data_IF_026114096140
#
_entry.id   IF_026114096140
#
_cell.length_a   1.000
_cell.length_b   1.000
_cell.length_c   1.000
_cell.angle_alpha   90.00
_cell.angle_beta   90.00
_cell.angle_gamma   90.00
#
_symmetry.space_group_name_H-M   'P 1'
#
loop_
_entity.id
_entity.type
_entity.pdbx_description
1 polymer ?
#
# COMPACT_ATOMS: atom_id res chain seq x y z
N UNK A 1 8.92 -11.86 13.81
CA UNK A 1 8.20 -10.87 13.01
C UNK A 1 7.39 -11.89 12.31
N UNK A 2 6.23 -11.49 12.36
CA UNK A 2 4.77 -12.27 12.54
C UNK A 2 4.31 -11.94 10.79
N UNK A 3 3.79 -12.36 9.99
CA UNK A 3 3.23 -12.22 8.41
C UNK A 3 1.48 -12.09 8.78
N UNK A 4 0.71 -11.71 8.15
CA UNK A 4 -0.81 -12.04 8.03
C UNK A 4 -1.06 -11.53 6.73
N UNK A 5 -1.52 -12.39 5.63
CA UNK A 5 -1.87 -12.88 4.58
C UNK A 5 -3.77 -12.86 4.31
N UNK A 6 -4.26 -11.95 3.58
CA UNK A 6 -5.30 -12.04 3.65
C UNK A 6 -5.70 -12.45 1.52
N UNK A 7 -6.25 -13.54 1.41
CA UNK A 7 -7.06 -14.12 0.55
C UNK A 7 -8.56 -14.24 0.17
N UNK A 8 -8.85 -13.68 -0.76
CA UNK A 8 -10.42 -13.59 -1.25
C UNK A 8 -10.89 -14.95 -1.67
N UNK A 9 -10.59 -16.06 -1.09
CA UNK A 9 -10.85 -17.54 -1.12
C UNK A 9 -10.53 -18.07 -0.04
N UNK A 10 -9.24 -17.98 0.55
CA UNK A 10 -9.03 -18.79 1.61
C UNK A 10 -8.88 -18.13 3.03
N UNK A 11 -9.86 -17.11 2.98
CA UNK A 11 -9.51 -16.45 3.94
C UNK A 11 -8.11 -15.65 4.70
N UNK A 12 -8.04 -15.18 6.30
CA UNK A 12 -6.83 -14.78 6.37
C UNK A 12 -6.05 -15.64 6.89
N UNK A 13 -4.42 -15.59 6.88
CA UNK A 13 -3.60 -16.64 7.43
C UNK A 13 -2.65 -15.32 8.24
N UNK A 14 -1.69 -16.70 9.16
CA UNK A 14 -0.68 -15.94 10.19
C UNK A 14 0.33 -17.16 9.72
N UNK A 15 1.62 -16.29 9.44
CA UNK A 15 2.69 -17.11 9.91
C UNK A 15 3.49 -16.58 11.28
N UNK A 16 3.87 -17.52 12.20
CA UNK A 16 4.70 -16.96 13.10
C UNK A 16 5.72 -16.53 12.60
N UNK A 17 6.55 -16.59 11.87
CA UNK A 17 8.03 -16.31 11.67
C UNK A 17 8.46 -16.10 10.18
N UNK A 18 9.37 -16.21 9.66
CA UNK A 18 9.48 -15.51 8.33
C UNK A 18 9.56 -16.94 7.29
N UNK A 19 9.42 -18.09 7.77
CA UNK A 19 9.35 -19.23 7.44
C UNK A 19 8.67 -20.82 8.42
N UNK A 20 8.16 -19.72 9.42
CA UNK A 20 7.42 -20.92 10.30
C UNK A 20 5.84 -21.15 9.23
N UNK A 21 5.31 -22.28 9.63
CA UNK A 21 4.03 -22.81 9.59
C UNK A 21 2.60 -21.89 9.22
N UNK A 22 2.15 -21.71 7.96
CA UNK A 22 0.40 -20.65 8.07
C UNK A 22 -0.47 -21.67 8.95
N UNK A 23 -0.89 -20.63 9.60
CA UNK A 23 -2.02 -21.10 10.28
C UNK A 23 -2.96 -19.78 9.97
N UNK A 24 -4.46 -20.68 9.63
CA UNK A 24 -5.66 -20.36 9.44
C UNK A 24 -6.09 -18.96 10.45
N UNK A 25 -6.35 -18.04 10.55
CA UNK A 25 -6.83 -16.96 11.41
C UNK A 25 -8.29 -16.65 11.66
N UNK A 26 -9.25 -17.76 12.26
CA UNK A 26 -10.56 -17.53 12.90
C UNK A 26 -11.65 -16.32 12.72
N UNK A 27 -11.55 -15.76 11.36
CA UNK A 27 -12.36 -14.51 11.00
C UNK A 27 -13.13 -14.51 10.05
N UNK A 28 -14.52 -14.57 10.57
CA UNK A 28 -15.42 -14.34 9.74
C UNK A 28 -15.66 -13.49 8.83
N UNK A 29 -14.75 -13.15 7.80
CA UNK A 29 -14.83 -11.83 7.51
C UNK A 29 -15.09 -12.35 5.32
N UNK A 30 -16.22 -12.10 4.75
CA UNK A 30 -16.32 -12.61 3.20
C UNK A 30 -15.27 -11.73 2.24
N UNK A 31 -14.50 -12.73 1.26
CA UNK A 31 -14.05 -12.48 0.53
C UNK A 31 -12.62 -10.90 1.28
N UNK A 32 -11.89 -11.70 2.32
CA UNK A 32 -10.68 -10.66 2.72
C UNK A 32 -9.88 -10.20 1.15
N UNK A 33 -9.24 -9.15 1.01
CA UNK A 33 -8.27 -8.91 -0.13
C UNK A 33 -7.38 -7.87 0.41
N UNK A 34 -7.77 -7.30 1.62
CA UNK A 34 -6.62 -6.50 1.89
C UNK A 34 -6.21 -6.52 3.02
N UNK A 35 -5.10 -6.09 3.77
CA UNK A 35 -4.33 -5.84 5.34
C UNK A 35 -3.30 -4.73 5.51
N UNK A 36 -3.50 -4.03 6.56
CA UNK A 36 -2.17 -3.25 6.93
C UNK A 36 -2.38 -3.08 8.25
N UNK A 37 -1.08 -2.99 8.58
CA UNK A 37 -0.58 -3.28 9.94
C UNK A 37 0.11 -2.23 10.56
N UNK A 38 -0.46 -1.69 12.06
CA UNK A 38 -0.11 -0.62 12.82
C UNK A 38 0.72 -1.11 13.82
N UNK A 39 1.54 -0.55 15.19
CA UNK A 39 2.18 -0.74 16.04
C UNK A 39 1.29 -1.87 16.54
N UNK A 40 -0.06 -1.66 17.29
CA UNK A 40 -1.25 -2.20 17.98
C UNK A 40 -2.08 -2.91 17.56
N UNK A 41 -2.31 -3.11 16.15
CA UNK A 41 -3.53 -3.54 15.61
C UNK A 41 -2.96 -3.63 14.29
N UNK A 42 -4.04 -4.71 13.42
CA UNK A 42 -4.14 -5.12 12.22
C UNK A 42 -5.40 -4.83 11.61
N UNK A 43 -5.75 -4.38 10.53
CA UNK A 43 -6.55 -4.27 9.71
C UNK A 43 -6.86 -5.23 8.65
N UNK A 44 -7.84 -5.66 8.32
CA UNK A 44 -8.50 -6.59 6.84
C UNK A 44 -9.24 -6.52 6.70
N UNK A 45 -9.45 -5.53 5.45
CA UNK A 45 -10.36 -5.36 4.43
C UNK A 45 -10.78 -6.81 3.45
N UNK A 46 -12.37 -6.72 3.53
CA UNK A 46 -12.88 -7.57 2.51
C UNK A 46 -13.99 -6.40 1.65
N UNK A 47 -15.11 -7.02 0.78
CA UNK A 47 -15.36 -6.60 0.45
C UNK A 47 -16.86 -5.73 0.92
N UNK A 48 -17.21 -6.09 1.86
CA UNK A 48 -18.26 -5.43 2.52
C UNK A 48 -17.96 -5.04 4.12
N UNK A 49 -16.83 -5.38 4.60
CA UNK A 49 -16.70 -5.12 5.80
C UNK A 49 -14.91 -5.25 6.17
N UNK A 50 -14.54 -4.41 7.18
CA UNK A 50 -12.98 -4.19 7.62
C UNK A 50 -13.33 -4.70 9.14
N UNK A 51 -12.31 -5.63 9.44
CA UNK A 51 -11.66 -6.00 10.63
C UNK A 51 -10.64 -5.71 11.41
N UNK A 52 -10.77 -4.95 12.55
CA UNK A 52 -9.82 -4.76 13.27
C UNK A 52 -9.20 -5.83 14.34
N UNK A 53 -7.84 -6.51 14.71
CA UNK A 53 -7.59 -7.43 15.03
C UNK A 53 -6.25 -6.86 16.08
N UNK A 54 -6.15 -7.56 17.12
CA UNK A 54 -5.28 -6.85 18.45
C UNK A 54 -3.54 -7.75 17.33
N UNK A 55 -2.26 -7.12 17.00
CA UNK A 55 -1.72 -7.67 16.74
C UNK A 55 -0.92 -8.97 17.98
N UNK A 56 -1.01 -9.15 19.16
CA UNK A 56 -0.91 -10.01 19.96
C UNK A 56 -2.28 -10.98 19.84
N UNK A 57 -2.40 -12.33 19.41
CA UNK A 57 -3.46 -13.00 19.56
C UNK A 57 -4.38 -13.01 18.23
N UNK A 58 -4.72 -12.12 17.85
CA UNK A 58 -5.12 -11.54 16.66
C UNK A 58 -6.61 -11.59 16.60
N UNK A 59 -7.03 -11.20 17.96
CA UNK A 59 -8.28 -11.24 19.21
C UNK A 59 -9.15 -9.77 18.21
N UNK A 60 -10.52 -10.38 17.51
CA UNK A 60 -11.40 -8.99 17.05
C UNK A 60 -11.45 -7.33 18.08
N UNK A 61 -10.78 -6.72 17.72
CA UNK A 61 -11.11 -5.43 18.64
C UNK A 61 -12.21 -4.67 18.20
N UNK A 62 -12.91 -4.59 16.51
CA UNK A 62 -14.32 -4.06 16.05
C UNK A 62 -14.26 -4.39 14.74
N UNK A 63 -15.65 -4.40 14.23
CA UNK A 63 -15.31 -4.92 12.68
C UNK A 63 -16.25 -3.65 12.43
N UNK A 64 -16.28 -3.14 10.97
CA UNK A 64 -16.66 -2.03 10.58
C UNK A 64 -17.04 -2.56 9.18
N UNK A 65 -18.04 -1.31 8.58
CA UNK A 65 -18.25 -1.49 7.18
C UNK A 65 -17.15 -0.87 6.26
N UNK A 66 -16.88 -1.42 5.64
CA UNK A 66 -15.86 -0.69 4.59
C UNK A 66 -16.28 -0.29 3.45
N UNK A 67 -15.51 0.84 2.93
CA UNK A 67 -15.96 2.24 1.62
C UNK A 67 -16.03 1.50 0.74
N UNK A 68 -17.04 2.09 -0.06
CA UNK A 68 -17.75 1.86 -1.48
C UNK A 68 -16.41 1.39 -2.13
N UNK A 69 -16.10 0.23 -2.83
CA UNK A 69 -15.06 0.22 -3.80
C UNK A 69 -13.78 0.25 -3.17
N UNK A 70 -13.63 -0.78 -1.73
CA UNK A 70 -12.57 -0.40 -1.18
C UNK A 70 -11.21 -0.42 -1.41
N UNK A 71 -10.23 0.35 -1.82
CA UNK A 71 -9.49 0.56 -2.83
C UNK A 71 -7.58 -0.13 -2.02
N UNK A 72 -7.76 0.47 -0.53
CA UNK A 72 -6.49 0.80 0.14
C UNK A 72 -7.12 0.95 1.81
N UNK A 73 -6.19 0.35 2.47
CA UNK A 73 -6.06 0.65 4.00
C UNK A 73 -4.95 1.09 4.25
N UNK A 74 -5.18 2.13 5.61
CA UNK A 74 -4.10 2.29 6.47
C UNK A 74 -4.14 2.64 7.92
N UNK A 75 -3.35 2.00 8.81
CA UNK A 75 -3.57 2.14 10.43
C UNK A 75 -2.74 3.63 10.33
N UNK A 76 -3.09 4.44 11.22
CA UNK A 76 -2.36 5.37 12.18
C UNK A 76 -1.19 4.59 13.07
N UNK A 77 -0.33 5.48 13.13
CA UNK A 77 1.12 4.91 14.39
C UNK A 77 0.45 4.50 15.52
N UNK A 78 -0.50 4.99 15.82
CA UNK A 78 -1.20 5.05 17.11
C UNK A 78 -2.22 3.99 17.52
N UNK A 79 -2.30 3.48 16.37
CA UNK A 79 -3.65 2.00 16.55
C UNK A 79 -5.07 3.00 16.44
N UNK A 80 -5.26 4.51 16.47
CA UNK A 80 -6.38 4.53 17.19
C UNK A 80 -7.41 5.12 15.68
N UNK A 81 -6.68 5.40 14.47
CA UNK A 81 -7.53 5.28 13.35
C UNK A 81 -7.33 4.49 12.36
N UNK A 82 -8.27 4.28 11.31
CA UNK A 82 -8.39 3.22 10.02
C UNK A 82 -8.95 4.13 9.18
N UNK A 83 -7.75 4.02 8.11
CA UNK A 83 -8.62 5.08 6.89
C UNK A 83 -8.62 3.96 5.61
N UNK A 84 -9.43 4.45 5.15
CA UNK A 84 -10.27 3.51 4.10
C UNK A 84 -10.43 4.35 2.92
N UNK A 85 -9.58 4.09 2.07
CA UNK A 85 -9.91 4.54 0.22
C UNK A 85 -10.79 4.00 -0.02
N UNK A 86 -11.54 4.99 -0.46
CA UNK A 86 -12.83 4.18 -1.81
C UNK A 86 -12.55 4.80 -3.22
N UNK A 87 -12.55 4.26 -3.85
CA UNK A 87 -12.60 4.36 -5.34
C UNK A 87 -13.74 4.35 -6.12
N UNK A 88 -15.16 4.04 -5.49
CA UNK A 88 -16.66 4.51 -5.83
C UNK A 88 -17.02 5.33 -5.70
N UNK A 89 -16.42 5.84 -4.35
CA UNK A 89 -16.89 7.20 -3.49
C UNK A 89 -15.67 8.52 -3.71
N UNK A 90 -15.14 7.97 -4.50
CA UNK A 90 -13.97 9.09 -4.98
C UNK A 90 -13.07 10.11 -3.28
N UNK A 91 -13.27 8.93 -2.52
CA UNK A 91 -12.81 9.62 -0.88
C UNK A 91 -12.11 8.86 -0.11
N UNK A 92 -11.25 9.08 1.23
CA UNK A 92 -11.09 8.99 1.99
C UNK A 92 -12.02 9.35 3.11
N UNK A 93 -11.79 8.07 4.07
CA UNK A 93 -12.88 7.67 5.38
C UNK A 93 -12.37 7.64 6.24
N UNK A 94 -12.05 8.50 7.46
CA UNK A 94 -11.39 8.43 8.49
C UNK A 94 -12.36 7.38 9.67
N UNK A 95 -11.98 6.71 10.23
CA UNK A 95 -12.63 5.75 11.23
C UNK A 95 -11.76 5.31 12.68
N UNK A 96 -12.69 5.48 13.26
CA UNK A 96 -12.06 5.11 14.95
C UNK A 96 -11.99 3.66 15.10
N UNK A 97 -10.92 3.16 15.35
CA UNK A 97 -10.43 1.72 15.54
C UNK A 97 -11.30 0.90 16.31
N UNK A 98 -11.19 1.52 17.57
CA UNK A 98 -11.77 0.85 18.63
C UNK A 98 -13.59 0.43 18.27
N UNK A 99 -14.07 1.48 17.82
CA UNK A 99 -15.99 1.50 17.30
C UNK A 99 -16.42 0.76 15.89
N UNK A 100 -15.45 1.63 14.85
CA UNK A 100 -15.52 1.22 13.59
C UNK A 100 -16.27 2.94 13.10
N UNK A 101 -16.70 3.85 13.83
CA UNK A 101 -17.38 4.77 14.25
C UNK A 101 -16.50 5.73 13.14
N UNK A 102 -17.36 5.98 11.58
CA UNK A 102 -16.72 7.15 10.43
C UNK A 102 -17.04 8.54 11.59
N UNK A 103 -15.83 9.01 11.50
CA UNK A 103 -16.02 10.22 12.06
C UNK A 103 -15.46 11.64 10.90
N UNK A 104 -14.36 11.25 10.04
CA UNK A 104 -14.39 12.26 8.80
C UNK A 104 -14.09 11.70 7.41
N UNK A 105 -14.45 11.83 6.64
CA UNK A 105 -14.64 12.13 5.26
C UNK A 105 -14.14 12.98 4.28
N UNK A 106 -13.62 12.73 3.39
CA UNK A 106 -13.10 13.87 2.47
C UNK A 106 -12.75 13.30 0.92
N UNK A 107 -13.16 14.27 -0.38
CA UNK A 107 -12.86 13.65 -1.74
C UNK A 107 -11.40 14.06 -1.81
N UNK A 108 -11.17 12.87 -2.74
CA UNK A 108 -9.51 12.83 -3.16
C UNK A 108 -9.71 12.42 -4.74
N UNK A 109 -10.23 12.88 -5.84
CA UNK A 109 -10.01 12.50 -7.24
C UNK A 109 -11.00 11.68 -7.94
N UNK A 110 -10.63 11.28 -9.07
CA UNK A 110 -11.64 9.92 -9.61
C UNK A 110 -11.05 8.98 -9.50
N UNK A 111 -11.59 7.60 -9.53
CA UNK A 111 -11.10 6.42 -9.01
C UNK A 111 -9.70 6.18 -8.30
N UNK A 112 -9.21 6.61 -6.70
CA UNK A 112 -8.10 6.72 -6.55
C UNK A 112 -7.63 5.40 -6.23
N UNK A 113 -6.84 5.05 -6.29
CA UNK A 113 -6.10 3.66 -5.67
C UNK A 113 -5.14 3.35 -4.90
N UNK A 114 -4.34 4.63 -4.27
CA UNK A 114 -3.47 4.30 -3.65
C UNK A 114 -3.47 5.36 -2.04
N UNK A 115 -3.22 4.98 -1.39
CA UNK A 115 -2.90 5.72 0.15
C UNK A 115 -2.04 5.18 1.14
N UNK A 116 -0.99 6.36 1.89
CA UNK A 116 -0.50 6.28 2.44
C UNK A 116 -0.24 7.19 3.98
N UNK A 117 0.40 6.90 4.84
CA UNK A 117 0.34 7.66 6.20
C UNK A 117 2.07 8.31 6.15
N UNK A 118 2.15 9.22 6.21
CA UNK A 118 3.67 10.03 6.75
C UNK A 118 4.12 9.09 8.09
N UNK A 119 5.43 8.81 8.35
CA UNK A 119 5.86 8.28 9.78
C UNK A 119 5.10 9.15 10.78
N UNK A 120 5.08 10.08 10.70
CA UNK A 120 4.21 10.88 11.82
C UNK A 120 2.82 10.57 12.19
N UNK A 121 2.20 9.84 11.24
CA UNK A 121 0.65 9.33 11.29
C UNK A 121 -0.29 10.86 11.26
N UNK A 122 0.16 12.46 10.73
CA UNK A 122 0.31 13.89 10.57
C UNK A 122 -0.33 13.79 9.04
N UNK A 123 -0.35 13.19 8.44
CA UNK A 123 -0.43 13.55 6.93
C UNK A 123 -0.70 12.25 5.97
N UNK A 124 -1.36 12.43 5.31
CA UNK A 124 -2.22 11.40 4.47
C UNK A 124 -1.83 12.09 2.94
N UNK A 125 -1.46 11.06 2.15
CA UNK A 125 -1.00 11.01 0.90
C UNK A 125 -1.88 9.80 -0.03
N UNK A 126 -2.68 10.05 -0.95
CA UNK A 126 -3.78 9.71 -1.95
C UNK A 126 -3.35 10.11 -3.43
N UNK A 127 -2.98 9.14 -3.94
CA UNK A 127 -3.70 9.11 -5.59
C UNK A 127 -4.59 8.94 -6.22
N UNK A 128 -5.05 9.84 -6.90
CA UNK A 128 -6.00 10.14 -7.75
C UNK A 128 -6.25 8.99 -8.70
N UNK A 129 -5.68 8.31 -9.24
CA UNK A 129 -5.79 6.43 -10.02
C UNK A 129 -6.23 7.02 -11.72
N UNK A 130 -7.17 7.92 -11.84
CA UNK A 130 -7.64 8.26 -12.86
C UNK A 130 -7.64 9.93 -12.98
N UNK A 131 -7.04 10.48 -12.00
CA UNK A 131 -6.78 11.88 -12.35
C UNK A 131 -4.85 12.01 -12.55
N UNK A 132 -4.91 12.99 -12.76
CA UNK A 132 -3.86 13.59 -12.88
C UNK A 132 -3.10 14.57 -11.77
N UNK A 133 -3.46 13.97 -10.82
CA UNK A 133 -2.87 14.73 -8.99
C UNK A 133 -3.18 13.52 -7.75
N UNK A 134 -2.84 13.70 -7.46
CA UNK A 134 -2.74 13.38 -5.66
C UNK A 134 -2.71 14.12 -4.94
N UNK A 135 -3.22 13.98 -3.45
CA UNK A 135 -3.84 14.95 -2.90
C UNK A 135 -3.00 14.77 -1.79
N UNK A 136 -2.43 15.71 -0.61
CA UNK A 136 -2.09 15.68 0.54
C UNK A 136 -3.07 16.38 1.50
N UNK A 137 -3.12 15.60 2.38
CA UNK A 137 -4.29 15.81 3.69
C UNK A 137 -3.56 15.82 5.17
N UNK A 138 -4.38 16.48 6.03
CA UNK A 138 -4.09 16.32 6.94
C UNK A 138 -4.74 14.90 7.71
N UNK A 139 -3.66 14.17 8.92
CA UNK A 139 -4.97 13.08 9.22
C UNK A 139 -4.49 13.41 11.12
N UNK A 140 -5.77 13.17 11.81
CA UNK A 140 -6.67 12.35 11.05
C UNK A 140 -8.08 12.85 10.43
N UNK A 141 -7.79 14.27 10.32
CA UNK A 141 -9.45 15.08 10.43
C UNK A 141 -9.82 15.20 8.89
N UNK A 142 -8.50 14.54 7.93
CA UNK A 142 -8.41 15.10 6.28
C UNK A 142 -8.94 16.56 5.59
N UNK A 143 -8.10 17.08 6.09
CA UNK A 143 -8.13 18.52 5.65
C UNK A 143 -7.23 18.85 4.18
N UNK A 144 -7.41 19.23 3.27
CA UNK A 144 -6.46 19.11 2.02
C UNK A 144 -5.43 20.10 2.53
N UNK A 145 -4.43 20.01 2.74
CA UNK A 145 -3.31 20.93 2.24
C UNK A 145 -2.65 21.14 1.12
N UNK A 146 -2.43 20.04 0.50
CA UNK A 146 -2.43 20.48 -0.90
C UNK A 146 -2.44 19.16 -2.34
N UNK A 147 -3.39 20.18 -3.32
CA UNK A 147 -3.51 19.50 -4.65
C UNK A 147 -2.39 19.41 -5.48
N UNK A 148 -1.59 17.88 -5.96
CA UNK A 148 -0.22 17.95 -6.53
C UNK A 148 -0.66 17.53 -7.87
N UNK A 149 -0.56 18.52 -9.06
CA UNK A 149 -0.83 18.08 -10.24
C UNK A 149 -0.01 16.83 -10.70
N UNK A 150 -0.16 16.56 -11.48
CA UNK A 150 1.24 15.18 -11.95
C UNK A 150 0.78 15.73 -13.41
N UNK A 151 1.72 15.29 -14.27
CA UNK A 151 1.50 15.05 -15.84
C UNK A 151 0.50 14.14 -16.46
N UNK A 152 0.32 13.05 -15.84
CA UNK A 152 -0.49 12.13 -15.90
C UNK A 152 -1.20 11.50 -14.88
N UNK A 153 -2.30 10.36 -14.93
CA UNK A 153 -2.42 10.11 -14.00
C UNK A 153 -1.67 9.39 -12.81
N UNK A 154 -2.25 9.66 -11.76
CA UNK A 154 -1.38 8.46 -10.31
C UNK A 154 -1.66 7.73 -9.69
N UNK A 155 -0.77 7.03 -9.70
CA UNK A 155 -1.40 5.32 -9.46
C UNK A 155 -0.65 4.42 -7.78
N UNK A 156 0.00 5.39 -7.68
CA UNK A 156 0.68 5.10 -6.55
C UNK A 156 1.46 6.14 -5.92
N UNK A 157 1.69 6.80 -4.56
CA UNK A 157 2.53 7.71 -3.75
C UNK A 157 2.62 7.00 -2.55
N UNK A 158 4.33 7.88 -2.39
CA UNK A 158 4.73 7.60 -1.23
C UNK A 158 5.21 8.54 -0.04
N UNK A 159 5.65 8.54 1.24
CA UNK A 159 6.77 9.18 1.69
C UNK A 159 7.76 9.09 1.42
N UNK A 160 9.02 9.58 1.05
CA UNK A 160 10.57 9.14 1.06
C UNK A 160 10.58 10.50 2.11
N UNK A 161 12.50 10.48 2.29
CA UNK A 161 13.54 11.33 3.22
C UNK A 161 13.30 12.77 2.44
N UNK A 162 12.93 12.69 1.23
CA UNK A 162 13.45 13.90 0.27
C UNK A 162 12.06 14.77 0.04
N UNK A 163 10.81 13.86 0.83
CA UNK A 163 9.40 14.62 -0.31
C UNK A 163 8.49 13.38 -0.37
N UNK A 164 7.81 13.96 -1.43
CA UNK A 164 6.97 12.76 -2.00
C UNK A 164 7.52 12.35 -3.04
N UNK A 165 7.18 10.87 -3.47
CA UNK A 165 7.29 10.04 -4.68
C UNK A 165 6.14 9.59 -5.22
N UNK A 166 5.93 9.60 -6.36
CA UNK A 166 5.17 9.69 -7.00
C UNK A 166 5.26 8.48 -8.36
N UNK A 167 4.07 8.03 -8.22
CA UNK A 167 4.00 6.87 -9.77
C UNK A 167 3.30 7.11 -10.37
N UNK A 168 3.17 7.66 -11.63
CA UNK A 168 2.34 7.64 -12.60
C UNK A 168 2.48 6.82 -13.99
N UNK A 169 1.19 7.19 -14.93
CA UNK A 169 1.12 6.15 -15.84
C UNK A 169 1.37 6.86 -16.44
N UNK A 170 2.59 7.17 -17.65
CA UNK A 170 2.69 7.69 -19.04
C UNK A 170 2.30 7.47 -20.23
N UNK A 171 1.85 8.18 -21.50
CA UNK A 171 1.41 7.67 -22.62
C UNK A 171 2.48 7.79 -23.40
N UNK A 172 2.89 7.47 -24.28
CA UNK A 172 4.18 6.98 -24.77
C UNK A 172 3.74 6.23 -26.67
N UNK A 173 4.70 5.65 -26.99
CA UNK A 173 4.34 4.41 -28.02
C UNK A 173 3.47 2.95 -27.16
N UNK A 174 4.58 3.45 -26.07
CA UNK A 174 3.35 1.97 -25.31
C UNK A 174 3.46 2.87 -23.70
N UNK A 175 2.17 2.33 -22.94
CA UNK A 175 1.95 2.52 -21.41
C UNK A 175 3.70 2.55 -20.63
N UNK A 176 3.79 3.34 -20.09
CA UNK A 176 5.09 2.90 -19.16
C UNK A 176 4.94 3.86 -18.08
N UNK A 177 5.67 3.70 -17.17
CA UNK A 177 5.84 3.95 -15.54
C UNK A 177 6.33 5.70 -15.53
N UNK A 178 6.46 6.37 -15.39
CA UNK A 178 7.00 7.74 -14.77
C UNK A 178 6.99 7.99 -13.00
N UNK A 179 8.04 7.92 -13.01
CA UNK A 179 8.50 8.19 -11.36
C UNK A 179 8.91 9.83 -10.74
N UNK A 180 8.34 10.19 -10.56
CA UNK A 180 8.22 11.82 -9.61
C UNK A 180 8.64 11.90 -8.74
N UNK A 181 9.48 13.00 -8.08
CA UNK A 181 9.53 13.67 -6.74
C UNK A 181 9.31 14.93 -6.45
N UNK A 182 9.12 14.99 -5.34
CA UNK A 182 7.97 16.56 -5.06
C UNK A 182 8.76 16.58 -3.86
N UNK A 183 10.14 17.71 -3.66
CA UNK A 183 10.86 18.64 -2.67
C UNK A 183 9.95 19.27 -1.70
N UNK A 184 10.22 19.22 -0.53
CA UNK A 184 9.06 20.04 0.54
C UNK A 184 9.51 21.21 0.03
N UNK A 185 8.28 22.19 -0.36
CA UNK A 185 8.40 23.68 -0.70
C UNK A 185 8.50 23.87 -2.01
N UNK A 186 8.61 22.79 -2.85
CA UNK A 186 8.63 23.15 -4.36
C UNK A 186 6.87 22.66 -5.38
N UNK A 187 6.51 24.00 -6.22
CA UNK A 187 5.27 24.15 -6.71
C UNK A 187 5.24 22.46 -7.23
N UNK A 188 6.09 21.88 -8.23
CA UNK A 188 5.61 20.64 -9.17
C UNK A 188 6.89 19.66 -8.73
N UNK A 189 5.79 18.69 -9.39
CA UNK A 189 7.20 17.40 -9.74
C UNK A 189 8.27 17.26 -10.37
N UNK A 190 9.17 16.90 -9.85
CA UNK A 190 10.32 16.83 -10.68
C UNK A 190 10.52 15.13 -11.68
N UNK A 191 10.70 14.98 -12.76
CA UNK A 191 10.52 13.37 -13.13
C UNK A 191 11.89 13.33 -12.67
N UNK A 192 11.97 11.79 -12.18
CA UNK A 192 13.10 10.93 -12.05
C UNK A 192 13.64 10.11 -12.41
N UNK A 193 12.47 9.52 -13.49
CA UNK A 193 12.89 8.14 -13.97
C UNK A 193 11.51 8.10 -14.64
N UNK A 194 12.25 7.02 -16.10
CA UNK A 194 11.08 6.26 -16.65
C UNK A 194 11.12 4.95 -16.06
N UNK A 195 10.07 3.76 -16.04
CA UNK A 195 10.30 2.50 -15.62
C UNK A 195 9.42 1.50 -16.68
N UNK A 196 9.72 1.02 -17.61
CA UNK A 196 9.32 -0.38 -18.36
C UNK A 196 7.79 -0.61 -17.81
N UNK A 197 6.30 -0.98 -18.43
CA UNK A 197 5.24 -1.56 -18.18
C UNK A 197 4.25 -0.38 -17.65
N UNK A 198 3.14 -0.64 -17.42
CA UNK A 198 2.16 0.08 -16.41
C UNK A 198 2.50 -0.09 -15.05
N UNK A 199 1.72 0.94 -14.26
CA UNK A 199 2.44 1.56 -13.04
C UNK A 199 1.28 -0.02 -12.13
N UNK A 200 1.99 -0.29 -10.97
CA UNK A 200 1.07 -0.99 -9.59
C UNK A 200 1.25 -0.49 -8.54
N UNK A 201 1.99 -1.39 -7.38
CA UNK A 201 2.27 -0.95 -6.38
C UNK A 201 3.63 -0.05 -6.08
N UNK A 202 3.44 0.59 -5.05
CA UNK A 202 4.75 1.56 -4.38
C UNK A 202 5.15 1.09 -3.03
N UNK A 203 6.31 0.66 -2.47
CA UNK A 203 6.56 0.74 -1.33
C UNK A 203 8.03 1.53 -1.07
N UNK A 204 8.29 2.07 -0.29
CA UNK A 204 9.02 3.08 0.19
C UNK A 204 10.25 2.24 1.24
N UNK A 205 11.41 2.02 1.20
CA UNK A 205 12.06 0.93 1.80
C UNK A 205 12.47 1.71 3.25
N UNK A 206 12.51 1.10 4.61
CA UNK A 206 12.45 1.46 5.74
C UNK A 206 13.69 2.54 5.83
N UNK A 207 14.72 2.57 4.84
CA UNK A 207 16.31 3.31 5.13
C UNK A 207 15.41 5.16 4.49
N UNK A 208 14.19 4.59 3.68
CA UNK A 208 13.40 6.28 3.16
C UNK A 208 14.57 6.99 2.15
N UNK A 209 15.36 5.99 1.39
CA UNK A 209 15.86 6.25 0.47
C UNK A 209 16.19 5.38 -1.16
N UNK A 210 15.35 4.17 -0.68
CA UNK A 210 14.82 3.39 -1.67
C UNK A 210 13.24 3.09 -2.09
N UNK A 211 13.02 2.84 -3.20
CA UNK A 211 11.39 2.23 -3.34
C UNK A 211 11.15 1.00 -4.05
N UNK A 212 10.37 0.21 -3.45
CA UNK A 212 10.24 -0.96 -4.51
C UNK A 212 8.40 -0.38 -5.70
N UNK A 213 9.01 -0.39 -6.67
CA UNK A 213 8.14 -0.28 -7.56
C UNK A 213 7.71 -1.26 -8.61
N UNK A 214 6.16 -1.67 -8.54
CA UNK A 214 6.18 -3.00 -8.88
C UNK A 214 5.18 -2.05 -10.44
N UNK A 215 5.54 -2.92 -12.11
CA UNK A 215 5.12 -2.85 -12.99
C UNK A 215 4.61 -3.79 -13.31
N UNK A 216 3.78 -3.39 -14.87
CA UNK A 216 3.44 -4.59 -15.01
C UNK A 216 4.72 -5.40 -15.89
N UNK A 217 5.73 -4.97 -16.11
CA UNK A 217 6.98 -5.65 -16.58
C UNK A 217 7.94 -6.39 -15.24
N UNK A 218 7.73 -6.42 -14.44
CA UNK A 218 7.94 -6.60 -12.70
C UNK A 218 8.20 -5.68 -11.60
N UNK A 219 8.78 -6.40 -10.58
CA UNK A 219 8.78 -5.82 -9.27
C UNK A 219 10.31 -4.81 -9.29
N UNK A 220 10.38 -3.76 -9.58
CA UNK A 220 11.83 -3.26 -9.35
C UNK A 220 12.29 -2.17 -8.10
N UNK A 221 13.12 -2.33 -8.21
CA UNK A 221 13.76 -1.02 -6.94
C UNK A 221 14.49 -0.17 -7.56
N UNK A 222 14.26 1.18 -6.82
CA UNK A 222 14.80 2.20 -7.15
C UNK A 222 15.50 3.25 -6.28
N UNK A 223 16.79 3.50 -6.36
CA UNK A 223 17.58 4.26 -5.85
C UNK A 223 17.47 6.23 -5.74
N UNK A 224 16.32 6.37 -4.86
CA UNK A 224 15.55 7.62 -4.99
C UNK A 224 16.09 8.64 -5.32
N UNK A 225 17.30 9.00 -4.27
CA UNK A 225 18.41 10.05 -4.52
C UNK A 225 18.97 10.23 -5.74
N UNK A 226 19.50 8.92 -6.42
CA UNK A 226 20.02 8.80 -7.44
C UNK A 226 19.36 8.67 -9.33
N UNK A 227 17.72 8.77 -8.92
CA UNK A 227 17.30 8.25 -9.84
C UNK A 227 17.19 7.00 -11.13
N UNK A 228 17.96 5.98 -10.02
CA UNK A 228 18.51 4.97 -11.29
C UNK A 228 18.13 3.69 -10.52
N UNK A 229 17.32 2.68 -11.49
CA UNK A 229 17.22 1.15 -11.38
C UNK A 229 18.12 0.25 -10.35
N UNK A 230 18.03 -0.51 -9.70
CA UNK A 230 19.27 -0.96 -9.34
C UNK A 230 18.57 -2.88 -9.60
N UNK A 231 17.64 -3.07 -9.39
CA UNK A 231 17.39 -4.07 -9.94
C UNK A 231 15.71 -4.41 -10.58
N UNK A 232 15.48 -5.53 -11.20
CA UNK A 232 14.48 -5.90 -11.88
C UNK A 232 13.93 -7.15 -11.80
N UNK A 233 12.82 -7.63 -11.39
CA UNK A 233 12.73 -8.75 -10.97
C UNK A 233 11.64 -9.62 -11.88
N UNK A 234 11.39 -9.60 -13.20
CA UNK A 234 10.10 -10.00 -14.41
C UNK A 234 8.98 -11.04 -13.66
N UNK A 235 9.34 -12.01 -12.94
CA UNK A 235 8.52 -12.77 -12.74
C UNK A 235 7.54 -12.21 -11.45
N UNK A 236 7.68 -11.47 -10.93
CA UNK A 236 6.90 -10.39 -9.75
C UNK A 236 6.28 -8.84 -10.20
N UNK A 237 5.84 -9.83 -11.70
CA UNK A 237 4.51 -8.41 -12.01
C UNK A 237 3.46 -7.88 -11.31
N UNK A 238 2.96 -6.99 -11.73
CA UNK A 238 1.48 -6.10 -10.88
C UNK A 238 1.51 -6.69 -9.37
N UNK A 239 2.51 -6.70 -8.86
CA UNK A 239 1.75 -6.40 -7.15
C UNK A 239 1.28 -5.55 -6.35
N UNK A 240 0.06 -6.07 -6.21
CA UNK A 240 -1.05 -5.46 -5.34
C UNK A 240 -0.62 -4.70 -4.14
N UNK A 241 0.15 -5.73 -3.53
CA UNK A 241 0.59 -5.43 -1.85
C UNK A 241 2.30 -5.51 -2.03
N UNK A 242 2.38 -3.95 -1.39
CA UNK A 242 3.89 -4.33 -1.20
C UNK A 242 4.25 -3.64 0.31
N UNK A 243 5.34 -4.77 0.81
CA UNK A 243 5.47 -3.97 2.34
C UNK A 243 7.07 -4.35 2.53
N UNK A 244 7.32 -3.64 3.27
CA UNK A 244 8.72 -3.80 3.73
C UNK A 244 9.18 -3.59 5.29
N UNK A 245 10.20 -4.71 5.44
CA UNK A 245 10.33 -4.64 7.06
C UNK A 245 11.84 -4.45 7.15
N UNK A 246 12.78 -3.91 7.72
CA UNK A 246 13.84 -4.30 7.29
C UNK A 246 14.62 -4.41 6.30
N UNK A 247 15.61 -5.49 6.51
CA UNK A 247 15.78 -6.15 4.73
C UNK A 247 15.26 -6.66 4.19
N UNK A 248 13.51 -6.95 4.60
CA UNK A 248 12.83 -7.73 3.90
C UNK A 248 11.83 -7.04 3.24
N UNK A 249 11.47 -7.56 2.39
CA UNK A 249 9.84 -7.32 1.63
C UNK A 249 9.41 -8.27 1.26
N UNK A 250 7.63 -8.24 1.11
CA UNK A 250 6.24 -9.19 0.82
C UNK A 250 6.27 -7.97 -0.17
N UNK A 251 5.81 -9.10 -1.49
CA UNK A 251 5.30 -8.85 -2.76
C UNK A 251 3.90 -9.47 -2.91
N UNK A 252 2.95 -9.08 -3.13
CA UNK A 252 1.66 -9.83 -3.27
C UNK A 252 1.43 -9.72 -5.16
N UNK A 253 1.74 -10.81 -5.38
CA UNK A 253 1.88 -10.61 -7.38
C UNK A 253 0.28 -11.40 -7.32
N UNK A 254 -0.21 -10.00 -8.37
CA UNK A 254 -1.47 -10.14 -8.99
C UNK A 254 -1.88 -11.24 -9.88
N UNK A 255 -1.04 -11.46 -10.99
CA UNK A 255 -1.20 -12.35 -12.49
C UNK A 255 -0.67 -13.43 -11.70
N UNK A 256 -0.37 -13.72 -10.69
CA UNK A 256 0.05 -15.66 -10.24
C UNK A 256 -0.55 -15.90 -8.99
N UNK A 257 -1.03 -15.00 -7.94
CA UNK A 257 -1.88 -15.68 -6.97
C UNK A 257 -0.31 -15.05 -6.20
N UNK A 258 0.69 -15.12 -6.06
CA UNK A 258 1.73 -15.71 -5.08
C UNK A 258 2.13 -14.41 -4.48
N UNK A 259 2.51 -14.79 -2.86
CA UNK A 259 3.09 -13.92 -1.80
C UNK A 259 4.67 -14.27 -1.92
N UNK A 260 5.48 -13.50 -2.26
CA UNK A 260 7.05 -13.82 -1.96
C UNK A 260 7.55 -12.82 -0.99
N UNK A 261 8.55 -13.40 -0.56
CA UNK A 261 8.81 -12.84 0.53
C UNK A 261 10.74 -12.69 -0.16
N UNK A 262 11.13 -11.91 0.06
CA UNK A 262 12.18 -11.21 -0.25
C UNK A 262 13.28 -10.42 0.54
N UNK A 263 15.07 -10.40 0.33
CA UNK A 263 15.64 -9.88 0.65
C UNK A 263 15.98 -8.38 -0.67
N UNK A 264 15.20 -7.45 -0.16
CA UNK A 264 15.41 -6.00 -1.24
C UNK A 264 16.72 -5.55 -1.51
N UNK A 265 17.91 -5.89 -0.84
CA UNK A 265 19.50 -6.24 -0.95
C UNK A 265 19.11 -7.42 -2.51
N UNK A 266 19.07 -8.27 -1.98
CA UNK A 266 19.57 -9.57 -2.42
C UNK A 266 18.08 -10.10 -2.95
N UNK A 267 17.39 -9.59 -4.16
CA UNK A 267 16.55 -10.66 -4.31
C UNK A 267 16.34 -11.50 -5.20
N UNK A 268 17.15 -11.70 -5.88
CA UNK A 268 17.24 -13.72 -6.11
C UNK A 268 17.34 -14.57 -4.50
N UNK A 269 17.29 -13.83 -3.20
CA UNK A 269 17.30 -14.91 -2.24
C UNK A 269 15.79 -14.51 -1.98
N UNK A 270 14.95 -14.65 -2.89
CA UNK A 270 13.34 -14.70 -2.36
C UNK A 270 12.57 -16.46 -2.60
N UNK A 271 11.18 -16.41 -2.18
CA UNK A 271 10.57 -17.77 -1.40
C UNK A 271 9.44 -17.33 -1.88
N UNK A 272 8.04 -18.39 -2.80
CA UNK A 272 7.12 -17.99 -1.95
C UNK A 272 6.67 -18.81 -0.60
N UNK A 273 5.74 -17.60 -0.14
CA UNK A 273 4.92 -18.20 1.25
C UNK A 273 3.66 -18.58 1.24
N UNK A 274 3.03 -18.14 -0.09
CA UNK A 274 1.44 -18.49 -0.10
C UNK A 274 1.01 -18.62 -1.34
N UNK A 275 0.28 -18.99 -1.81
CA UNK A 275 -0.42 -18.62 -3.32
C UNK A 275 -1.85 -18.88 -2.82
N UNK A 276 -2.41 -18.07 -3.84
CA UNK A 276 -4.06 -17.80 -3.50
C UNK A 276 -4.46 -16.65 -4.44
N UNK A 277 -5.47 -16.37 -4.88
CA UNK A 277 -6.35 -15.49 -5.19
C UNK A 277 -6.64 -14.28 -4.72
N UNK A 278 -6.28 -13.06 -5.60
CA UNK A 278 -6.50 -12.05 -5.05
C UNK A 278 -5.89 -11.46 -3.33
N UNK A 279 -4.50 -11.41 -3.49
CA UNK A 279 -3.90 -11.69 -2.42
C UNK A 279 -3.22 -10.71 -1.93
N UNK A 280 -3.06 -9.77 -0.37
CA UNK A 280 -2.48 -9.20 0.25
C UNK A 280 -1.46 -9.42 1.34
N UNK A 281 -0.61 -8.96 1.18
CA UNK A 281 0.37 -9.59 2.21
C UNK A 281 0.81 -8.18 3.46
N UNK A 282 1.15 -8.25 4.52
CA UNK A 282 1.99 -7.19 5.49
C UNK A 282 2.62 -7.96 6.40
N UNK A 283 3.52 -6.93 7.00
CA UNK A 283 4.22 -8.04 8.31
C UNK A 283 3.44 -6.85 9.47
N UNK A 284 3.47 -8.13 10.58
CA UNK A 284 3.04 -7.83 11.74
C UNK A 284 4.57 -7.22 12.40
N UNK A 285 4.52 -6.10 12.77
CA UNK A 285 5.37 -5.49 13.81
C UNK A 285 4.73 -5.73 15.15
N UNK A 286 4.85 -6.98 16.16
CA UNK A 286 4.65 -6.77 17.37
C UNK A 286 5.88 -6.88 18.36
#
# INVERSE_FOLDING_TARGET
MSLIIADARQGVWKAADEGGPLTEVACALEAPYLTCAGSACVCVGGCRECLCLTCHGLREISRMPAAPGLAALCLSPCGRYVYQLSAEADSVHTRLTATGELIFAAPVGVFPRAMCLDASGRRLLAAGGAADEAYLLTAPELVRERTIHTQSPCFAAGFWRGGLLLVCAAEGEDIHTAVYTLAPGTPRPRKLIDLPGQPGGLCICPDGMGALISTRDGLMKLDIPRGRLLWNLPDLALCAGLCCYGPMALASATLNGQVRLLSHHKPWLSRTVFTGTDVHACFLTA
#
